data_IF_071014664525
#
_entry.id   IF_071014664525
#
_cell.length_a   1.000
_cell.length_b   1.000
_cell.length_c   1.000
_cell.angle_alpha   90.00
_cell.angle_beta   90.00
_cell.angle_gamma   90.00
#
_symmetry.space_group_name_H-M   'P 1'
#
loop_
_entity.id
_entity.type
_entity.pdbx_description
1 polymer ?
#
# COMPACT_ATOMS: atom_id res chain seq x y z
N UNK A 1 31.66 7.10 10.72
CA UNK A 1 31.30 6.81 9.56
C UNK A 1 30.26 6.09 9.30
N UNK A 2 28.92 5.96 9.20
CA UNK A 2 27.74 4.80 8.85
C UNK A 2 28.22 4.57 7.25
N UNK A 3 28.57 3.67 7.90
CA UNK A 3 28.96 2.29 6.00
C UNK A 3 27.20 1.85 6.20
N UNK A 4 26.59 2.62 5.73
CA UNK A 4 25.42 2.09 5.47
C UNK A 4 25.18 1.60 3.99
N UNK A 5 25.53 0.54 4.05
CA UNK A 5 25.69 -0.81 2.84
C UNK A 5 24.80 -0.39 1.92
N UNK A 6 25.09 0.56 1.16
CA UNK A 6 24.28 0.76 -0.37
C UNK A 6 23.89 -0.42 -1.00
N UNK A 7 22.84 -1.23 0.02
CA UNK A 7 22.16 -2.51 -0.56
C UNK A 7 21.91 -2.20 -2.52
N UNK A 8 22.76 -2.92 -3.21
CA UNK A 8 22.95 -2.68 -4.71
C UNK A 8 21.39 -2.88 -5.05
N UNK A 9 20.59 -1.77 -6.12
CA UNK A 9 19.71 -2.10 -6.34
C UNK A 9 19.72 -2.82 -7.87
N UNK A 10 18.07 -4.08 -7.45
CA UNK A 10 18.60 -4.54 -8.69
C UNK A 10 17.79 -3.52 -9.90
N UNK A 11 18.60 -4.20 -11.04
CA UNK A 11 18.33 -3.68 -12.49
C UNK A 11 16.41 -3.69 -12.82
N UNK A 12 15.99 -2.38 -13.32
CA UNK A 12 14.47 -3.01 -13.74
C UNK A 12 14.20 -4.13 -14.78
N UNK A 13 15.10 -3.91 -15.62
CA UNK A 13 15.33 -4.88 -16.54
C UNK A 13 15.23 -6.33 -16.10
N UNK A 14 15.59 -6.32 -15.19
CA UNK A 14 16.37 -7.63 -14.64
C UNK A 14 15.11 -7.99 -13.90
N UNK A 15 14.38 -7.19 -13.24
CA UNK A 15 13.34 -8.11 -12.39
C UNK A 15 12.16 -7.88 -12.87
N UNK A 16 11.91 -7.44 -14.71
CA UNK A 16 11.11 -7.68 -15.91
C UNK A 16 11.07 -9.06 -16.30
N UNK A 17 12.43 -9.71 -16.38
CA UNK A 17 12.81 -11.52 -16.48
C UNK A 17 12.10 -12.13 -15.53
N UNK A 18 11.94 -11.99 -13.89
CA UNK A 18 12.30 -13.04 -12.99
C UNK A 18 10.50 -13.68 -14.01
N UNK A 19 10.64 -15.28 -13.66
CA UNK A 19 9.78 -16.41 -13.82
C UNK A 19 8.95 -16.08 -12.67
N UNK A 20 7.32 -16.22 -13.48
CA UNK A 20 6.06 -15.91 -12.61
C UNK A 20 6.03 -16.78 -11.78
N UNK A 21 6.75 -17.70 -11.35
CA UNK A 21 6.63 -18.36 -10.39
C UNK A 21 7.92 -17.86 -9.39
N UNK A 22 8.33 -17.13 -9.19
CA UNK A 22 9.27 -16.87 -8.80
C UNK A 22 8.61 -15.62 -7.83
N UNK A 23 7.98 -14.72 -8.90
CA UNK A 23 7.24 -13.39 -8.84
C UNK A 23 6.15 -13.86 -8.03
N UNK A 24 5.34 -15.04 -8.25
CA UNK A 24 3.85 -15.06 -7.16
C UNK A 24 4.55 -16.12 -5.96
N UNK A 25 5.68 -16.70 -6.03
CA UNK A 25 6.09 -17.29 -4.40
C UNK A 25 6.13 -15.83 -3.73
N UNK A 26 7.07 -14.81 -3.95
CA UNK A 26 7.00 -13.23 -3.26
C UNK A 26 5.41 -12.68 -2.94
N UNK A 27 4.65 -12.60 -3.69
CA UNK A 27 3.24 -12.38 -3.66
C UNK A 27 2.98 -13.45 -2.17
N UNK A 28 2.76 -14.49 -2.55
CA UNK A 28 1.93 -15.67 -1.55
C UNK A 28 3.01 -15.80 -0.44
N UNK A 29 4.23 -15.20 -0.02
CA UNK A 29 5.14 -14.81 1.42
C UNK A 29 4.24 -13.61 1.79
N UNK A 30 4.43 -12.47 0.91
CA UNK A 30 3.50 -11.54 1.69
C UNK A 30 2.17 -11.33 2.04
N UNK A 31 1.47 -12.25 1.05
CA UNK A 31 0.23 -12.72 2.13
C UNK A 31 0.25 -13.42 3.02
N UNK A 32 0.93 -14.52 2.99
CA UNK A 32 1.51 -15.11 4.60
C UNK A 32 1.08 -14.46 5.52
N UNK A 33 2.16 -13.02 5.66
CA UNK A 33 2.73 -12.45 6.67
C UNK A 33 1.73 -11.47 6.97
N UNK A 34 0.82 -10.93 6.16
CA UNK A 34 -0.63 -9.82 6.21
C UNK A 34 -1.33 -10.85 6.78
N UNK A 35 -1.82 -11.82 6.72
CA UNK A 35 -2.56 -13.01 7.54
C UNK A 35 -2.23 -12.62 9.17
N UNK A 36 -1.35 -12.84 9.71
CA UNK A 36 -1.08 -12.74 10.98
C UNK A 36 -1.07 -11.49 11.44
N UNK A 37 -1.38 -10.13 10.49
CA UNK A 37 -1.04 -8.90 11.48
C UNK A 37 -2.28 -8.82 11.53
N UNK A 38 -2.58 -7.58 12.56
CA UNK A 38 -3.89 -7.01 12.68
C UNK A 38 -4.17 -6.45 12.15
N UNK A 39 -3.54 -5.54 11.40
CA UNK A 39 -4.29 -4.46 10.70
C UNK A 39 -5.03 -5.05 9.41
N UNK A 40 -4.51 -6.28 8.72
CA UNK A 40 -5.34 -6.89 7.54
C UNK A 40 -6.72 -8.12 8.89
N UNK A 41 -6.39 -8.48 9.98
CA UNK A 41 -7.41 -8.80 10.70
C UNK A 41 -8.57 -7.89 11.28
N UNK A 42 -8.41 -6.68 11.29
CA UNK A 42 -8.97 -5.32 11.95
C UNK A 42 -9.92 -5.41 10.36
N UNK A 43 -9.40 -4.96 9.19
CA UNK A 43 -9.95 -4.82 7.63
C UNK A 43 -10.87 -6.01 7.25
N UNK A 44 -10.81 -6.91 7.72
CA UNK A 44 -11.42 -8.20 7.05
C UNK A 44 -12.57 -8.43 8.22
N UNK A 45 -12.42 -8.01 9.23
CA UNK A 45 -13.14 -7.88 10.55
C UNK A 45 -14.63 -6.78 9.93
N UNK A 46 -14.11 -5.33 9.63
CA UNK A 46 -14.73 -4.68 9.25
C UNK A 46 -15.88 -4.81 8.09
N UNK A 47 -15.33 -5.94 7.17
CA UNK A 47 -15.83 -6.50 6.16
C UNK A 47 -16.70 -7.62 6.06
N UNK A 48 -16.86 -8.00 7.60
CA UNK A 48 -17.08 -9.02 7.95
C UNK A 48 -16.76 -10.27 6.70
N UNK A 49 -15.55 -10.73 6.88
CA UNK A 49 -15.08 -11.50 6.33
C UNK A 49 -13.82 -12.23 7.29
N UNK A 50 -13.34 -13.84 6.24
CA UNK A 50 -12.41 -14.53 6.85
C UNK A 50 -10.65 -13.77 6.50
N UNK A 51 -9.66 -13.83 7.63
CA UNK A 51 -8.46 -13.61 7.32
C UNK A 51 -8.02 -14.24 5.84
N UNK A 52 -8.93 -15.32 5.28
CA UNK A 52 -8.14 -16.33 4.83
C UNK A 52 -8.65 -16.13 2.81
N UNK A 53 -9.39 -15.04 3.21
CA UNK A 53 -9.72 -14.00 2.21
C UNK A 53 -8.99 -13.63 1.24
N UNK A 54 -7.44 -13.03 1.66
CA UNK A 54 -6.67 -12.69 0.79
C UNK A 54 -5.70 -13.55 -0.25
N UNK A 55 -6.08 -15.04 0.44
CA UNK A 55 -5.42 -15.80 -0.82
C UNK A 55 -6.30 -16.23 -2.44
N UNK A 56 -7.28 -15.61 -1.95
CA UNK A 56 -8.75 -15.44 -3.69
C UNK A 56 -8.83 -13.70 -4.47
N UNK A 57 -7.39 -12.77 -3.42
CA UNK A 57 -7.40 -11.64 -4.00
C UNK A 57 -6.39 -11.70 -5.21
N UNK A 58 -6.72 -11.58 -6.50
CA UNK A 58 -5.95 -11.52 -7.87
C UNK A 58 -4.50 -10.68 -7.44
N UNK A 59 -3.43 -11.17 -7.38
CA UNK A 59 -2.08 -9.88 -6.86
C UNK A 59 -1.08 -10.55 -7.55
N UNK A 60 -0.94 -9.20 -8.72
CA UNK A 60 0.25 -9.67 -10.20
C UNK A 60 1.37 -8.18 -9.70
N UNK A 61 2.26 -8.62 -10.53
CA UNK A 61 3.56 -7.72 -10.65
C UNK A 61 3.32 -7.06 -12.27
N UNK A 62 3.37 -5.58 -12.42
CA UNK A 62 3.43 -5.03 -13.96
C UNK A 62 3.81 -3.58 -14.09
N UNK A 63 4.01 -3.07 -15.38
CA UNK A 63 4.57 -1.89 -15.89
C UNK A 63 3.34 -0.93 -15.29
N UNK A 64 3.44 -0.22 -14.12
CA UNK A 64 2.95 0.95 -13.83
C UNK A 64 3.32 2.46 -13.90
N UNK A 65 2.77 3.31 -13.96
CA UNK A 65 3.11 4.53 -13.57
C UNK A 65 2.78 5.00 -11.97
N UNK A 66 2.45 3.88 -10.94
CA UNK A 66 2.22 4.05 -9.95
C UNK A 66 3.17 2.79 -9.14
N UNK A 67 2.89 3.13 -7.64
CA UNK A 67 3.87 1.85 -7.04
C UNK A 67 2.56 0.80 -7.43
N UNK A 68 1.36 0.93 -7.05
CA UNK A 68 0.49 -0.18 -7.20
C UNK A 68 -1.12 0.40 -7.66
N UNK A 69 -1.65 -0.45 -7.71
CA UNK A 69 -3.02 -0.42 -8.46
C UNK A 69 -4.09 -1.25 -8.31
N UNK A 70 -5.40 -1.12 -8.36
CA UNK A 70 -6.50 -1.77 -7.67
C UNK A 70 -7.58 -1.78 -9.00
N UNK A 71 -7.39 -2.42 -10.16
CA UNK A 71 -8.62 -2.23 -10.97
C UNK A 71 -9.44 -3.33 -11.34
N UNK A 72 -10.48 -3.40 -11.49
CA UNK A 72 -11.54 -4.33 -11.40
C UNK A 72 -11.23 -5.79 -10.87
N UNK A 73 -10.96 -5.43 -9.57
CA UNK A 73 -10.93 -6.71 -8.86
C UNK A 73 -9.35 -7.48 -8.79
N UNK A 74 -8.41 -6.81 -9.53
CA UNK A 74 -7.02 -7.08 -9.68
C UNK A 74 -6.21 -6.39 -9.04
N UNK A 75 -5.02 -7.05 -7.87
CA UNK A 75 -4.18 -5.62 -7.56
C UNK A 75 -2.75 -5.85 -8.21
N UNK A 76 -1.95 -4.90 -9.28
CA UNK A 76 -1.20 -4.92 -9.96
C UNK A 76 0.04 -4.15 -8.59
N UNK A 77 0.93 -4.82 -8.76
CA UNK A 77 2.43 -4.36 -7.95
C UNK A 77 3.02 -3.89 -9.19
N UNK A 78 3.94 -2.64 -9.34
CA UNK A 78 4.77 -1.93 -9.87
C UNK A 78 5.92 -3.08 -9.47
N UNK A 79 6.81 -3.42 -11.04
CA UNK A 79 7.95 -4.06 -10.88
C UNK A 79 8.44 -3.46 -9.79
N UNK A 80 9.18 -2.00 -10.09
CA UNK A 80 10.13 -1.49 -9.21
C UNK A 80 9.98 -1.58 -7.97
N UNK A 81 9.11 -2.24 -7.49
CA UNK A 81 8.81 -2.46 -5.45
C UNK A 81 10.44 -2.77 -5.53
N UNK A 82 10.54 -4.12 -6.23
CA UNK A 82 11.44 -5.11 -6.52
C UNK A 82 12.57 -4.47 -6.25
N UNK A 83 13.11 -3.69 -7.64
CA UNK A 83 14.35 -3.19 -7.73
C UNK A 83 14.89 -2.65 -6.36
N UNK A 84 14.47 -2.52 -4.77
CA UNK A 84 14.98 -1.90 -3.85
C UNK A 84 15.72 -2.72 -2.79
N UNK A 85 15.08 -4.22 -3.76
CA UNK A 85 15.82 -5.47 -2.65
C UNK A 85 15.65 -5.55 -1.11
N UNK A 86 14.25 -4.42 -0.86
CA UNK A 86 13.75 -4.99 0.32
C UNK A 86 11.91 -5.01 0.14
N UNK A 87 11.51 -6.09 -0.56
CA UNK A 87 10.30 -5.91 -0.79
C UNK A 87 8.73 -6.01 0.44
N UNK A 88 9.46 -6.35 1.65
CA UNK A 88 8.87 -6.38 2.76
C UNK A 88 8.45 -5.15 3.57
N UNK A 89 9.40 -4.15 3.05
CA UNK A 89 9.01 -2.89 3.35
C UNK A 89 8.17 -2.04 2.41
N UNK A 90 7.72 -2.66 1.50
CA UNK A 90 6.74 -2.38 0.56
C UNK A 90 5.44 -3.22 0.25
N UNK A 91 5.42 -3.85 1.60
CA UNK A 91 3.96 -4.79 1.43
C UNK A 91 2.97 -4.02 2.36
N UNK A 92 3.44 -2.95 2.55
CA UNK A 92 2.53 -1.83 3.25
C UNK A 92 1.56 -1.09 1.77
N UNK A 93 1.55 -1.10 0.45
CA UNK A 93 1.14 -0.91 -0.51
C UNK A 93 0.25 -1.67 -1.13
N UNK A 94 0.12 -3.39 -0.29
CA UNK A 94 -0.80 -4.42 -0.11
C UNK A 94 -2.06 -3.96 0.21
N UNK A 95 -2.05 -3.41 1.68
CA UNK A 95 -2.71 -2.84 2.90
C UNK A 95 -3.88 -2.40 1.83
N UNK A 96 -2.90 -1.21 1.57
CA UNK A 96 -3.74 0.22 0.64
C UNK A 96 -4.58 -0.61 -0.41
N UNK A 97 -4.47 -1.20 -1.29
CA UNK A 97 -4.51 -1.88 -2.51
C UNK A 97 -5.84 -3.07 -1.93
N UNK A 98 -5.45 -3.72 -1.45
CA UNK A 98 -6.57 -4.81 -0.68
C UNK A 98 -7.82 -3.99 0.01
N UNK A 99 -7.56 -2.75 0.88
CA UNK A 99 -8.84 -2.20 1.45
C UNK A 99 -9.33 -1.48 0.20
N UNK A 100 -8.87 -0.80 -1.32
CA UNK A 100 -9.62 -0.79 -2.74
C UNK A 100 -10.26 -2.07 -2.68
N UNK A 101 -9.46 -3.29 -2.93
CA UNK A 101 -10.14 -4.63 -3.49
C UNK A 101 -11.47 -4.84 -2.39
N UNK A 102 -11.48 -4.68 -1.40
CA UNK A 102 -12.55 -4.74 -0.53
C UNK A 102 -13.87 -3.43 -1.15
N UNK A 103 -13.65 -2.37 -0.91
CA UNK A 103 -14.53 -1.21 -1.42
C UNK A 103 -14.87 -1.74 -3.06
N UNK A 104 -14.47 -2.18 -3.87
CA UNK A 104 -14.60 -2.28 -5.54
C UNK A 104 -16.14 -3.91 -5.04
N UNK A 105 -15.17 -4.82 -4.49
CA UNK A 105 -15.70 -6.03 -4.59
C UNK A 105 -17.43 -6.10 -3.47
N UNK A 106 -17.01 -5.23 -2.35
CA UNK A 106 -18.06 -5.09 -1.87
C UNK A 106 -19.12 -4.56 -1.63
N UNK A 107 -19.19 -3.47 -3.08
CA UNK A 107 -20.37 -2.16 -3.24
C UNK A 107 -20.39 -0.63 -2.44
N UNK A 108 -19.38 -0.92 -1.98
CA UNK A 108 -19.23 0.89 -1.65
C UNK A 108 -18.51 1.75 -2.92
N UNK A 109 -19.48 2.15 -3.63
CA UNK A 109 -19.29 3.03 -4.32
C UNK A 109 -18.28 3.87 -4.69
N UNK A 110 -16.79 2.93 -4.92
CA UNK A 110 -14.97 3.80 -5.03
C UNK A 110 -15.71 4.66 -6.33
N UNK A 111 -15.89 6.01 -6.18
CA UNK A 111 -16.08 6.61 -6.92
C UNK A 111 -14.70 6.78 -7.55
N UNK A 112 -15.30 6.59 -8.97
CA UNK A 112 -13.70 6.45 -10.13
C UNK A 112 -12.90 7.54 -9.39
N UNK A 113 -11.66 7.90 -9.39
CA UNK A 113 -10.52 8.89 -9.41
C UNK A 113 -11.29 10.56 -9.13
N UNK A 114 -11.06 10.94 -8.02
CA UNK A 114 -11.34 12.40 -8.75
C UNK A 114 -10.35 13.00 -9.48
N UNK A 115 -10.89 13.22 -10.55
CA UNK A 115 -10.18 14.04 -11.54
C UNK A 115 -10.25 15.50 -11.01
N UNK A 116 -10.32 15.93 -9.96
CA UNK A 116 -11.05 17.44 -9.23
C UNK A 116 -9.71 17.88 -8.46
N UNK A 117 -8.40 17.02 -8.56
CA UNK A 117 -7.44 17.57 -7.65
C UNK A 117 -7.62 17.17 -5.59
N UNK A 118 -8.60 16.42 -5.96
CA UNK A 118 -8.85 16.04 -4.27
C UNK A 118 -8.69 14.79 -3.89
N UNK A 119 -7.47 14.38 -4.39
CA UNK A 119 -7.05 12.42 -4.67
C UNK A 119 -7.08 12.47 -3.02
N UNK A 120 -6.67 13.52 -2.06
CA UNK A 120 -6.36 12.82 -0.38
C UNK A 120 -7.34 13.34 0.16
N UNK A 121 -8.63 13.85 -0.38
CA UNK A 121 -9.94 14.59 0.37
C UNK A 121 -10.88 13.10 -0.05
N UNK A 122 -10.21 12.57 -1.29
CA UNK A 122 -11.44 11.07 -1.22
C UNK A 122 -11.69 10.04 -0.22
N UNK A 123 -12.73 9.86 0.21
CA UNK A 123 -13.17 9.18 1.45
C UNK A 123 -12.48 7.45 1.25
N UNK A 124 -12.46 6.85 -0.06
CA UNK A 124 -11.93 5.69 0.02
C UNK A 124 -10.40 5.62 -0.51
N UNK A 125 -9.63 6.57 -0.56
CA UNK A 125 -8.25 6.69 -0.87
C UNK A 125 -7.71 7.02 0.74
N UNK A 126 -8.43 8.06 1.64
CA UNK A 126 -8.15 7.95 2.81
C UNK A 126 -8.63 7.17 3.63
N UNK A 127 -9.54 5.69 3.92
CA UNK A 127 -9.58 4.49 4.07
C UNK A 127 -8.22 3.66 3.62
N UNK A 128 -7.78 3.77 2.96
CA UNK A 128 -6.64 3.10 2.17
C UNK A 128 -5.38 3.50 2.85
N UNK A 129 -5.31 4.79 2.72
CA UNK A 129 -3.91 5.46 3.58
C UNK A 129 -3.84 5.52 4.59
N UNK A 130 -5.10 5.56 5.47
CA UNK A 130 -5.03 5.43 7.15
C UNK A 130 -4.61 3.93 7.90
N UNK A 131 -5.38 2.75 6.57
CA UNK A 131 -4.98 2.07 6.64
C UNK A 131 -3.34 0.95 6.57
N UNK A 132 -3.04 1.52 5.40
CA UNK A 132 -1.38 1.59 5.29
C UNK A 132 -0.27 2.50 6.15
N UNK A 133 -0.54 3.13 6.87
CA UNK A 133 0.02 4.08 7.61
C UNK A 133 -0.07 3.52 9.13
N UNK A 134 -1.09 3.16 9.75
CA UNK A 134 -1.01 2.24 10.46
C UNK A 134 -0.38 0.78 10.62
N UNK A 135 -0.25 -0.09 9.41
CA UNK A 135 1.03 -0.75 9.02
C UNK A 135 2.59 -0.50 9.33
N UNK A 136 2.26 0.42 8.28
CA UNK A 136 3.71 1.33 8.56
C UNK A 136 4.23 1.27 10.20
N UNK A 137 3.06 1.94 11.22
CA UNK A 137 3.60 2.20 12.20
C UNK A 137 4.11 0.93 12.83
N UNK A 138 3.42 0.05 13.03
CA UNK A 138 3.26 -1.22 13.61
C UNK A 138 4.52 -1.96 13.12
N UNK A 139 4.97 -2.20 12.22
CA UNK A 139 5.99 -2.71 11.92
C UNK A 139 7.59 -1.55 11.75
N UNK A 140 7.49 -0.80 11.59
CA UNK A 140 8.53 -0.05 10.97
C UNK A 140 8.30 0.96 12.20
N UNK A 141 7.72 1.29 13.02
CA UNK A 141 7.95 2.51 13.70
C UNK A 141 6.74 3.78 13.64
N UNK A 142 6.66 4.45 14.82
CA UNK A 142 5.86 6.19 14.53
C UNK A 142 6.23 7.01 14.02
N UNK A 143 7.69 7.11 13.55
CA UNK A 143 8.60 8.03 13.22
C UNK A 143 8.12 7.57 11.41
N UNK A 144 8.74 6.24 11.37
CA UNK A 144 8.75 5.58 9.91
C UNK A 144 7.44 6.37 9.30
N UNK A 145 6.17 6.15 10.10
CA UNK A 145 4.56 6.41 9.58
C UNK A 145 4.15 8.07 9.40
N UNK A 146 5.16 8.73 10.12
CA UNK A 146 4.96 10.14 10.26
C UNK A 146 5.52 10.65 9.02
N UNK A 147 6.84 10.50 8.92
CA UNK A 147 7.58 10.57 7.63
C UNK A 147 7.04 10.07 6.31
N UNK A 148 6.48 8.79 5.90
CA UNK A 148 5.34 8.10 4.99
C UNK A 148 4.84 9.56 4.71
N UNK A 149 3.88 9.94 5.71
CA UNK A 149 2.92 10.70 5.79
C UNK A 149 3.05 11.99 5.34
N UNK A 150 4.45 12.43 5.85
CA UNK A 150 4.71 13.97 5.10
C UNK A 150 4.96 13.87 4.00
N UNK A 151 5.99 12.87 3.20
CA UNK A 151 6.25 12.56 1.87
C UNK A 151 5.23 12.58 1.18
N UNK A 152 3.74 11.57 1.80
CA UNK A 152 2.40 11.88 0.48
C UNK A 152 1.81 13.27 0.90
N UNK A 153 2.32 14.25 1.68
CA UNK A 153 1.49 15.22 1.38
C UNK A 153 2.44 16.26 0.78
N UNK A 154 3.20 16.49 0.59
CA UNK A 154 4.22 16.78 -0.28
C UNK A 154 4.47 16.29 -1.70
N UNK A 155 4.59 14.91 -1.92
CA UNK A 155 3.78 14.38 -3.21
C UNK A 155 2.84 15.01 -3.76
N UNK A 156 1.77 15.39 -3.10
CA UNK A 156 0.47 15.65 -4.07
C UNK A 156 0.29 17.21 -3.89
N UNK A 157 1.58 17.43 -3.49
CA UNK A 157 1.88 19.82 -3.32
C UNK A 157 0.45 20.25 -1.99
N UNK A 158 0.36 19.05 -1.34
CA UNK A 158 -0.34 20.13 -0.02
C UNK A 158 0.32 21.14 0.97
N UNK A 159 0.33 22.28 0.46
CA UNK A 159 0.85 23.26 1.06
C UNK A 159 0.23 24.54 2.23
N UNK A 160 -0.92 24.13 2.23
CA UNK A 160 -1.98 24.67 3.57
C UNK A 160 -1.38 24.17 4.57
N UNK A 161 -0.84 24.61 5.84
CA UNK A 161 -0.86 24.31 7.00
C UNK A 161 -1.99 24.00 7.49
N UNK A 162 -3.40 24.13 7.19
CA UNK A 162 -4.33 23.51 8.42
C UNK A 162 -4.96 22.73 7.38
N UNK A 163 -4.70 22.70 6.22
CA UNK A 163 -5.09 21.10 5.58
C UNK A 163 -3.72 19.86 5.40
N UNK A 164 -2.45 20.55 5.96
CA UNK A 164 -1.96 19.38 6.06
C UNK A 164 -2.04 19.13 7.56
N UNK A 165 -2.76 19.77 8.12
CA UNK A 165 -3.08 19.45 9.89
C UNK A 165 -4.02 17.95 9.74
N UNK A 166 -5.00 18.76 9.05
CA UNK A 166 -6.11 17.87 8.86
C UNK A 166 -5.72 16.60 8.39
N UNK A 167 -5.22 16.45 7.56
CA UNK A 167 -5.30 14.98 6.96
C UNK A 167 -4.13 14.18 7.11
N UNK A 168 -2.86 14.65 8.01
CA UNK A 168 -1.83 14.30 9.21
C UNK A 168 -2.89 13.61 10.16
N UNK A 169 -3.91 14.01 10.87
CA UNK A 169 -4.45 13.93 11.98
C UNK A 169 -5.45 12.67 11.53
N UNK A 170 -5.99 12.71 10.00
CA UNK A 170 -6.77 11.47 9.67
C UNK A 170 -6.17 10.16 9.06
N UNK A 171 -4.75 10.65 8.57
CA UNK A 171 -3.88 9.18 8.49
C UNK A 171 -3.03 8.84 9.05
N UNK A 172 -2.89 9.48 10.36
CA UNK A 172 -2.69 8.55 11.98
C UNK A 172 -3.43 8.33 12.92
N UNK A 173 -4.54 8.64 12.32
CA UNK A 173 -6.08 8.29 13.69
C UNK A 173 -5.73 6.80 14.45
N UNK A 174 -5.22 5.66 13.26
CA UNK A 174 -4.91 4.34 14.24
C UNK A 174 -3.93 4.13 14.40
N UNK A 175 -2.70 5.13 14.13
CA UNK A 175 -1.46 5.20 14.81
C UNK A 175 -1.21 5.40 16.62
#
# INVERSE_FOLDING_TARGET
MNDEEEKEKIPLSVVRKLPYKTLNRLINKAKAHLKTDKVWQDICKEYDEDVDIIDYIPTIFGNLDVSAKTNKGIVTLNYKLLCDGDFNHDISYLIHEYTHWFQQCYGKKATQSSDDGSYLHNKFEQEGFTNQVEYIAKQHGEDEAEEYVDDLLEHHEVDDKKEKKKLENIFMKQV
#
